data_IF_662305147726
#
_entry.id   IF_662305147726
#
_cell.length_a   1.000
_cell.length_b   1.000
_cell.length_c   1.000
_cell.angle_alpha   90.00
_cell.angle_beta   90.00
_cell.angle_gamma   90.00
#
_symmetry.space_group_name_H-M   'P 1'
#
loop_
_entity.id
_entity.type
_entity.pdbx_description
1 polymer ?
#
# COMPACT_ATOMS: atom_id res chain seq x y z
N UNK A 1 73.53 -41.22 45.81
CA UNK A 1 72.34 -41.74 45.69
C UNK A 1 71.82 -42.26 44.93
N UNK A 2 70.77 -43.18 44.80
CA UNK A 2 70.49 -44.21 43.78
C UNK A 2 70.17 -43.88 42.31
N UNK A 3 70.09 -44.84 41.26
CA UNK A 3 70.28 -44.70 39.87
C UNK A 3 69.26 -44.59 38.92
N UNK A 4 69.37 -44.90 37.53
CA UNK A 4 69.39 -46.29 37.14
C UNK A 4 69.80 -46.21 35.69
N UNK A 5 70.65 -47.47 35.37
CA UNK A 5 71.79 -48.23 34.29
C UNK A 5 70.98 -48.09 32.99
N UNK A 6 71.88 -48.11 32.07
CA UNK A 6 71.76 -48.78 30.55
C UNK A 6 71.14 -49.96 30.14
N UNK A 7 71.31 -50.56 29.29
CA UNK A 7 71.64 -49.95 27.44
C UNK A 7 70.93 -51.31 26.69
N UNK A 8 71.03 -51.05 24.79
CA UNK A 8 71.04 -51.81 23.88
C UNK A 8 70.15 -51.43 23.05
N UNK A 9 70.34 -51.56 22.01
CA UNK A 9 69.25 -51.41 20.93
C UNK A 9 69.47 -53.11 20.56
N UNK A 10 69.36 -53.76 18.98
CA UNK A 10 68.40 -53.25 17.56
C UNK A 10 67.56 -54.74 16.84
N UNK A 11 66.63 -53.81 16.17
CA UNK A 11 66.32 -55.24 14.28
C UNK A 11 65.38 -56.46 14.75
N UNK A 12 64.37 -56.08 13.63
CA UNK A 12 63.97 -57.02 13.47
C UNK A 12 64.17 -58.55 13.13
N UNK A 13 63.07 -59.50 12.81
CA UNK A 13 62.46 -59.83 11.83
C UNK A 13 61.11 -60.18 11.09
N UNK A 14 60.38 -60.01 10.27
CA UNK A 14 58.72 -60.85 9.83
C UNK A 14 59.45 -62.81 9.94
N UNK A 15 58.62 -63.44 9.79
CA UNK A 15 58.03 -64.23 8.62
C UNK A 15 56.22 -64.47 8.33
N UNK A 16 55.32 -64.70 7.38
CA UNK A 16 54.96 -65.73 6.14
C UNK A 16 54.35 -66.69 6.85
N UNK A 17 53.43 -67.13 6.18
CA UNK A 17 52.00 -67.09 5.35
C UNK A 17 51.43 -67.97 5.43
N UNK A 18 50.03 -68.12 5.00
CA UNK A 18 49.06 -69.08 4.68
C UNK A 18 48.20 -69.63 5.52
N UNK A 19 46.92 -70.58 5.20
CA UNK A 19 46.02 -70.70 4.55
C UNK A 19 44.56 -71.28 4.90
N UNK A 20 43.59 -71.16 4.16
CA UNK A 20 42.41 -71.77 3.89
C UNK A 20 41.12 -71.72 4.84
N UNK A 21 40.15 -71.62 3.08
CA UNK A 21 38.84 -71.78 2.51
C UNK A 21 37.54 -72.37 3.05
N UNK A 22 36.43 -71.58 2.73
CA UNK A 22 34.70 -71.71 3.10
C UNK A 22 34.38 -72.87 3.31
N UNK A 23 33.23 -72.80 3.64
CA UNK A 23 32.19 -73.77 2.73
C UNK A 23 30.75 -73.07 3.17
N UNK A 24 29.77 -73.07 2.33
CA UNK A 24 28.30 -72.46 1.42
C UNK A 24 26.98 -72.55 2.46
N UNK A 25 26.69 -72.29 2.59
CA UNK A 25 24.85 -72.24 2.19
C UNK A 25 23.90 -72.64 3.24
N UNK A 26 22.67 -71.51 3.68
CA UNK A 26 21.48 -72.01 3.57
C UNK A 26 21.33 -72.41 5.46
N UNK A 27 20.70 -70.62 5.44
CA UNK A 27 19.51 -70.77 6.66
C UNK A 27 19.17 -69.27 6.67
N UNK A 28 19.25 -68.62 5.73
CA UNK A 28 18.42 -67.09 5.04
C UNK A 28 16.83 -67.58 4.42
N UNK A 29 16.01 -67.90 5.56
CA UNK A 29 14.66 -68.13 5.37
C UNK A 29 13.32 -67.95 6.65
N UNK A 30 13.72 -68.51 8.48
CA UNK A 30 13.54 -68.19 9.25
C UNK A 30 13.34 -66.87 10.41
N UNK A 31 14.95 -66.75 9.99
CA UNK A 31 14.61 -65.69 11.33
C UNK A 31 14.50 -63.58 10.75
N UNK A 32 13.81 -63.45 9.15
CA UNK A 32 13.30 -62.21 8.99
C UNK A 32 11.58 -62.22 9.39
N UNK A 33 10.96 -63.36 9.41
CA UNK A 33 9.66 -63.70 9.83
C UNK A 33 9.49 -63.61 11.15
N UNK A 34 9.72 -63.58 12.10
CA UNK A 34 10.18 -63.43 13.69
C UNK A 34 9.81 -62.25 14.16
N UNK A 35 11.47 -61.25 13.40
CA UNK A 35 11.43 -59.98 13.50
C UNK A 35 10.41 -59.58 13.75
N UNK A 36 9.88 -58.66 12.19
CA UNK A 36 8.25 -58.55 11.88
C UNK A 36 7.45 -58.58 13.04
N UNK A 37 7.30 -59.91 14.11
CA UNK A 37 5.87 -59.54 14.81
C UNK A 37 6.80 -59.16 16.04
N UNK A 38 7.88 -59.31 16.37
CA UNK A 38 8.31 -58.73 17.71
C UNK A 38 8.12 -57.34 17.58
N UNK A 39 8.44 -56.42 16.09
CA UNK A 39 7.93 -55.34 16.37
C UNK A 39 6.94 -54.31 16.31
N UNK A 40 5.87 -55.03 15.58
CA UNK A 40 4.51 -54.65 15.58
C UNK A 40 3.61 -54.73 17.12
N UNK A 41 4.60 -55.66 17.94
CA UNK A 41 3.38 -55.50 19.08
C UNK A 41 4.12 -54.82 20.23
N UNK A 42 5.51 -54.13 20.18
CA UNK A 42 5.95 -53.15 20.54
C UNK A 42 5.31 -51.65 20.97
N UNK A 43 4.31 -51.28 19.70
CA UNK A 43 3.55 -50.06 19.64
C UNK A 43 2.31 -49.97 20.64
N UNK A 44 1.57 -50.87 20.85
CA UNK A 44 0.26 -51.11 21.65
C UNK A 44 0.51 -50.52 23.24
N UNK A 45 1.69 -51.05 23.83
CA UNK A 45 2.42 -51.32 25.38
C UNK A 45 2.76 -49.78 25.81
N UNK A 46 3.48 -49.11 24.90
CA UNK A 46 4.34 -47.90 25.22
C UNK A 46 2.84 -46.64 25.27
N UNK A 47 2.11 -46.92 24.35
CA UNK A 47 0.41 -45.82 24.40
C UNK A 47 -0.14 -46.14 25.33
N UNK A 48 -0.30 -47.37 25.95
CA UNK A 48 -1.37 -47.15 27.11
C UNK A 48 -0.76 -46.55 28.44
N UNK A 49 0.84 -47.05 28.55
CA UNK A 49 1.66 -46.66 29.89
C UNK A 49 1.59 -44.98 30.01
N UNK A 50 1.59 -43.97 28.88
CA UNK A 50 2.17 -43.29 28.70
C UNK A 50 0.44 -41.84 28.78
N UNK A 51 -0.75 -42.36 29.03
CA UNK A 51 -2.04 -41.29 28.93
C UNK A 51 -2.46 -41.97 30.04
N UNK A 52 -1.77 -42.10 31.34
CA UNK A 52 -2.12 -41.75 32.56
C UNK A 52 -1.24 -41.07 33.22
N UNK A 53 -0.55 -40.67 33.71
CA UNK A 53 0.75 -39.49 34.07
C UNK A 53 1.09 -38.10 33.20
N UNK A 54 0.31 -37.45 33.42
CA UNK A 54 0.98 -36.25 33.58
C UNK A 54 0.45 -34.97 34.24
N UNK A 55 0.66 -34.69 35.30
CA UNK A 55 0.64 -33.51 36.21
C UNK A 55 0.59 -32.03 35.37
N UNK A 56 0.01 -30.85 35.75
CA UNK A 56 0.20 -29.95 34.89
C UNK A 56 1.40 -29.44 35.54
N UNK A 57 2.70 -29.28 34.34
CA UNK A 57 3.31 -28.48 34.00
C UNK A 57 3.26 -27.09 34.32
N UNK A 58 3.36 -26.49 35.30
CA UNK A 58 2.94 -25.02 35.18
C UNK A 58 4.23 -24.05 34.36
N UNK A 59 4.09 -23.78 33.42
CA UNK A 59 5.27 -23.31 32.12
C UNK A 59 4.91 -21.84 32.52
N UNK A 60 5.90 -21.22 33.20
CA UNK A 60 6.01 -20.06 33.53
C UNK A 60 5.48 -18.83 32.51
N UNK A 61 4.75 -18.66 31.79
CA UNK A 61 4.95 -17.57 30.84
C UNK A 61 5.31 -16.20 31.26
N UNK A 62 6.48 -16.46 30.22
CA UNK A 62 7.15 -15.26 30.08
C UNK A 62 6.09 -13.85 29.43
N UNK A 63 5.77 -12.61 30.19
CA UNK A 63 4.73 -11.96 29.26
C UNK A 63 5.11 -11.77 27.92
N UNK A 64 4.96 -12.45 27.03
CA UNK A 64 4.46 -11.70 25.74
C UNK A 64 4.06 -10.92 25.41
N UNK A 65 4.72 -9.68 24.93
CA UNK A 65 4.08 -8.49 24.87
C UNK A 65 3.08 -8.79 23.87
N UNK A 66 2.16 -8.73 23.51
CA UNK A 66 1.12 -8.77 22.87
C UNK A 66 1.66 -8.00 21.29
N UNK A 67 2.05 -8.75 20.48
CA UNK A 67 2.24 -7.83 19.06
C UNK A 67 0.60 -7.27 19.26
N UNK A 68 0.90 -5.86 19.15
CA UNK A 68 -0.58 -4.86 19.34
C UNK A 68 -0.88 -5.25 17.87
N UNK A 69 -1.76 -6.35 17.11
CA UNK A 69 -2.16 -6.08 16.06
C UNK A 69 -2.82 -5.38 15.41
N UNK A 70 -1.90 -4.71 14.77
CA UNK A 70 -1.66 -3.71 13.51
C UNK A 70 -3.34 -4.52 12.90
N UNK A 71 -4.32 -4.50 12.64
CA UNK A 71 -5.26 -5.07 12.32
C UNK A 71 -4.92 -3.44 11.13
N UNK A 72 -4.48 -4.72 9.70
CA UNK A 72 -4.80 -4.05 7.79
C UNK A 72 -6.04 -2.81 8.66
N UNK A 73 -5.88 -1.49 7.73
CA UNK A 73 -7.20 -0.71 7.77
C UNK A 73 -7.74 -1.65 6.76
N UNK A 74 -9.20 -2.31 7.72
CA UNK A 74 -9.94 -2.66 6.25
C UNK A 74 -10.35 -1.76 4.93
N UNK A 75 -10.14 -2.42 3.90
CA UNK A 75 -9.75 -1.70 2.75
C UNK A 75 -10.36 -2.78 2.13
N UNK A 76 -11.81 -2.83 1.58
CA UNK A 76 -12.68 -3.37 1.12
C UNK A 76 -13.78 -4.38 1.59
N UNK A 77 -14.34 -4.09 2.43
CA UNK A 77 -16.02 -4.60 1.89
C UNK A 77 -16.47 -3.48 1.34
N UNK A 78 -17.08 -3.01 0.40
CA UNK A 78 -17.86 -2.90 -0.40
C UNK A 78 -19.02 -2.73 0.71
N UNK A 79 -19.19 -2.15 1.74
CA UNK A 79 -20.09 -1.35 2.73
C UNK A 79 -19.80 -0.19 2.29
N UNK A 80 -20.83 0.26 1.57
CA UNK A 80 -21.00 2.26 1.05
C UNK A 80 -20.98 2.53 2.35
N UNK A 81 -20.29 2.86 3.52
CA UNK A 81 -20.31 3.53 4.81
C UNK A 81 -21.07 4.61 4.89
N UNK A 82 -20.80 5.16 5.99
CA UNK A 82 -21.42 6.65 6.45
C UNK A 82 -20.79 7.93 4.98
N UNK A 83 -19.53 7.62 4.48
CA UNK A 83 -19.21 8.37 4.35
C UNK A 83 -20.07 9.74 3.26
N UNK A 84 -21.10 9.48 2.39
CA UNK A 84 -21.44 10.09 1.09
C UNK A 84 -22.66 10.56 2.46
N UNK A 85 -23.16 9.44 3.39
CA UNK A 85 -24.20 10.11 4.07
C UNK A 85 -24.23 11.39 4.89
N UNK A 86 -22.83 11.59 5.27
CA UNK A 86 -22.26 12.62 6.54
C UNK A 86 -21.76 13.97 5.85
N UNK A 87 -21.58 13.60 4.42
CA UNK A 87 -21.17 14.66 3.56
C UNK A 87 -22.57 15.01 2.99
N UNK A 88 -23.33 14.56 2.90
CA UNK A 88 -24.82 15.50 3.02
C UNK A 88 -25.38 15.61 3.41
N UNK A 89 -25.85 15.29 4.65
CA UNK A 89 -26.11 15.81 5.89
C UNK A 89 -25.47 17.17 6.18
N UNK A 90 -23.87 17.34 6.21
CA UNK A 90 -22.96 18.41 6.33
C UNK A 90 -23.60 19.46 5.82
N UNK A 91 -23.97 18.93 4.31
CA UNK A 91 -24.15 20.06 3.31
C UNK A 91 -25.46 21.10 4.12
N UNK A 92 -26.39 19.68 3.88
CA UNK A 92 -28.13 20.34 4.58
C UNK A 92 -27.60 21.32 6.18
N UNK A 93 -26.69 20.86 7.02
CA UNK A 93 -26.74 21.84 7.97
C UNK A 93 -26.11 22.48 8.39
N UNK A 94 -25.20 23.04 7.17
CA UNK A 94 -24.40 24.29 6.99
C UNK A 94 -25.32 24.96 6.19
N UNK A 95 -26.54 24.84 5.37
CA UNK A 95 -26.91 25.66 4.48
C UNK A 95 -28.22 26.55 5.23
N UNK A 96 -28.74 25.19 6.09
CA UNK A 96 -29.65 25.22 7.20
C UNK A 96 -29.72 26.66 7.97
N UNK A 97 -28.86 27.10 7.95
CA UNK A 97 -28.34 28.49 9.11
C UNK A 97 -29.50 29.67 8.73
N UNK A 98 -29.76 29.83 7.33
CA UNK A 98 -30.20 30.66 6.87
C UNK A 98 -32.39 30.55 6.26
N UNK A 99 -32.40 29.28 6.66
CA UNK A 99 -33.39 28.27 6.10
C UNK A 99 -34.42 28.89 7.16
N UNK A 100 -36.03 29.07 6.66
CA UNK A 100 -36.54 29.20 6.93
C UNK A 100 -37.26 27.74 7.51
N UNK A 101 -38.25 28.14 9.26
CA UNK A 101 -39.05 27.23 9.79
C UNK A 101 -39.53 26.20 8.84
N UNK A 102 -40.14 26.19 8.22
CA UNK A 102 -40.90 25.89 6.77
C UNK A 102 -40.07 25.36 5.18
N UNK A 103 -39.06 25.92 5.23
CA UNK A 103 -38.39 25.20 4.07
C UNK A 103 -37.78 23.64 3.80
N UNK A 104 -37.83 23.39 2.57
CA UNK A 104 -37.87 21.98 2.17
C UNK A 104 -36.04 21.35 2.55
N UNK A 105 -34.87 21.80 2.27
CA UNK A 105 -34.19 21.73 3.37
C UNK A 105 -33.62 21.39 4.84
N UNK A 106 -34.77 22.76 5.45
CA UNK A 106 -35.11 21.92 7.09
C UNK A 106 -35.51 20.64 7.28
N UNK A 107 -36.59 20.58 6.56
CA UNK A 107 -37.42 19.41 6.30
C UNK A 107 -36.39 17.79 5.92
N UNK A 108 -35.87 17.90 4.77
CA UNK A 108 -34.48 16.91 4.64
C UNK A 108 -33.98 17.10 5.78
N UNK A 109 -32.97 17.77 6.51
CA UNK A 109 -31.83 17.69 7.66
C UNK A 109 -33.10 17.29 8.72
N UNK A 110 -34.01 17.05 9.11
CA UNK A 110 -34.99 16.97 10.07
C UNK A 110 -34.88 15.73 9.63
N UNK A 111 -35.27 15.09 8.61
CA UNK A 111 -35.65 13.17 8.02
C UNK A 111 -34.29 12.29 8.72
N UNK A 112 -32.57 13.35 8.18
CA UNK A 112 -31.59 12.57 8.58
C UNK A 112 -31.43 12.83 9.97
N UNK A 113 -30.88 14.03 10.25
CA UNK A 113 -30.79 14.18 11.50
C UNK A 113 -31.59 14.67 12.57
N UNK A 114 -33.03 13.48 13.08
CA UNK A 114 -33.54 13.76 14.12
C UNK A 114 -33.25 14.83 15.20
N UNK A 115 -33.55 15.32 15.96
CA UNK A 115 -33.31 16.22 17.41
C UNK A 115 -32.13 17.16 16.36
N UNK A 116 -31.24 17.28 15.71
CA UNK A 116 -29.88 18.42 15.50
C UNK A 116 -30.16 19.10 15.33
N UNK A 117 -29.98 20.70 16.08
CA UNK A 117 -29.86 21.62 15.84
C UNK A 117 -28.88 21.88 15.04
N UNK A 118 -29.70 23.62 14.58
CA UNK A 118 -29.26 24.16 13.42
C UNK A 118 -28.26 25.68 12.97
N UNK A 119 -27.31 25.73 12.82
CA UNK A 119 -26.83 26.70 13.12
C UNK A 119 -27.05 28.17 12.69
N UNK A 120 -26.70 29.44 13.41
CA UNK A 120 -27.50 30.59 12.70
C UNK A 120 -26.73 31.63 12.19
N UNK A 121 -26.43 31.97 10.95
CA UNK A 121 -25.21 32.49 10.04
C UNK A 121 -25.87 34.28 10.27
N UNK A 122 -27.26 34.66 10.02
CA UNK A 122 -27.17 35.96 10.36
C UNK A 122 -27.39 36.83 9.03
N UNK A 123 -26.80 37.83 8.82
CA UNK A 123 -26.13 38.47 7.93
C UNK A 123 -25.34 37.91 6.57
N UNK A 124 -24.61 36.91 7.42
CA UNK A 124 -23.45 36.81 6.82
C UNK A 124 -23.45 35.19 6.17
N UNK A 125 -24.62 34.81 5.32
CA UNK A 125 -24.67 33.36 4.83
C UNK A 125 -23.08 32.47 4.89
N UNK A 126 -23.04 31.51 5.05
CA UNK A 126 -22.06 31.09 4.36
C UNK A 126 -23.14 29.85 3.30
N UNK A 127 -22.04 30.03 2.21
CA UNK A 127 -22.17 28.76 1.01
C UNK A 127 -21.24 28.05 1.05
N UNK A 128 -21.85 26.58 1.04
CA UNK A 128 -21.01 25.69 0.56
C UNK A 128 -20.70 25.14 -0.60
N UNK A 129 -19.71 25.00 -1.18
CA UNK A 129 -18.92 24.87 -2.88
C UNK A 129 -18.81 23.40 -3.04
N UNK A 130 -18.17 22.56 -1.92
CA UNK A 130 -17.79 21.36 -1.94
C UNK A 130 -17.68 20.80 -0.38
N UNK A 131 -17.91 19.53 0.09
CA UNK A 131 -17.75 18.10 0.90
C UNK A 131 -17.33 16.88 0.34
N UNK A 132 -16.38 16.69 0.96
CA UNK A 132 -15.78 15.89 1.12
C UNK A 132 -15.82 15.12 2.65
N UNK A 133 -15.94 13.46 2.52
CA UNK A 133 -14.87 12.59 3.98
C UNK A 133 -13.69 12.51 3.67
N UNK A 134 -12.95 12.53 4.74
CA UNK A 134 -11.14 12.75 5.07
C UNK A 134 -11.32 11.60 5.70
N UNK A 135 -12.27 11.37 6.97
CA UNK A 135 -11.79 10.35 7.83
C UNK A 135 -12.92 9.72 7.82
N UNK A 136 -13.06 7.82 8.41
CA UNK A 136 -14.13 7.32 8.54
C UNK A 136 -14.09 6.47 9.56
N UNK A 137 -14.26 6.39 11.13
CA UNK A 137 -13.84 5.82 11.87
C UNK A 137 -15.00 5.39 12.71
N UNK A 138 -15.03 3.95 13.04
CA UNK A 138 -16.16 2.90 13.62
C UNK A 138 -15.89 3.43 15.04
N UNK A 139 -16.92 3.36 15.83
CA UNK A 139 -16.84 3.79 17.65
C UNK A 139 -16.92 2.67 18.53
N UNK A 140 -18.58 1.98 17.62
CA UNK A 140 -19.01 0.83 18.31
C UNK A 140 -19.90 -0.08 17.60
N UNK A 141 -21.00 -0.51 17.92
CA UNK A 141 -21.41 -1.38 17.32
C UNK A 141 -23.01 -0.41 16.66
N UNK A 142 -22.54 -0.22 15.42
CA UNK A 142 -23.16 0.71 14.55
C UNK A 142 -23.14 2.25 14.41
N UNK A 143 -21.86 2.84 15.44
CA UNK A 143 -22.02 4.46 15.45
C UNK A 143 -20.46 4.46 14.80
N UNK A 144 -20.38 5.27 14.11
CA UNK A 144 -19.86 6.18 13.38
C UNK A 144 -19.12 7.29 13.69
N UNK A 145 -17.97 7.96 13.41
CA UNK A 145 -17.50 9.54 13.64
C UNK A 145 -16.82 9.59 12.16
N UNK A 146 -17.68 10.44 11.17
CA UNK A 146 -17.02 10.79 9.85
C UNK A 146 -16.58 12.06 10.12
N UNK A 147 -15.24 12.08 9.82
CA UNK A 147 -14.51 13.46 9.58
C UNK A 147 -14.67 14.01 8.06
N UNK A 148 -15.60 15.00 7.48
CA UNK A 148 -15.90 15.75 6.21
C UNK A 148 -15.39 17.16 6.18
N UNK A 149 -14.57 17.05 5.62
CA UNK A 149 -14.16 18.50 4.73
C UNK A 149 -15.21 19.47 4.28
N UNK A 150 -15.66 20.61 4.70
CA UNK A 150 -16.62 21.36 3.78
C UNK A 150 -15.73 22.48 3.11
N UNK A 151 -15.73 22.98 2.05
CA UNK A 151 -15.13 23.95 1.13
C UNK A 151 -16.15 24.94 1.13
N UNK A 152 -16.39 26.57 1.61
CA UNK A 152 -17.12 27.65 1.71
C UNK A 152 -16.57 28.47 0.52
N UNK A 153 -17.75 28.95 0.21
CA UNK A 153 -17.42 30.12 -0.38
C UNK A 153 -17.21 31.61 0.56
N UNK A 154 -15.79 32.32 0.34
CA UNK A 154 -15.09 32.98 1.48
C UNK A 154 -16.46 34.10 1.78
N UNK A 155 -16.33 33.96 3.42
CA UNK A 155 -17.27 35.13 4.18
C UNK A 155 -16.26 36.19 4.38
N UNK A 156 -15.17 37.06 3.69
CA UNK A 156 -14.92 38.05 3.80
C UNK A 156 -13.75 37.84 4.44
N UNK A 157 -12.70 38.63 4.12
CA UNK A 157 -11.05 38.60 4.87
C UNK A 157 -11.31 39.86 5.94
N UNK A 158 -10.58 39.27 7.00
CA UNK A 158 -9.79 40.60 7.98
C UNK A 158 -8.84 40.67 8.52
N UNK A 159 -8.14 39.16 8.52
CA UNK A 159 -6.64 38.51 8.73
C UNK A 159 -6.33 37.53 7.97
N UNK A 160 -4.72 38.01 7.00
CA UNK A 160 -4.23 37.00 6.34
C UNK A 160 -3.62 36.43 7.18
N UNK A 161 -3.98 34.88 7.75
CA UNK A 161 -2.65 34.17 8.09
C UNK A 161 -2.49 33.07 7.00
N UNK A 162 -1.39 33.37 6.80
CA UNK A 162 -0.86 32.77 5.64
C UNK A 162 -0.85 31.00 5.55
N UNK A 163 -1.18 30.25 7.01
CA UNK A 163 -1.45 29.09 7.21
C UNK A 163 -3.28 29.17 6.85
N UNK A 164 -3.98 29.64 6.76
CA UNK A 164 -5.48 29.28 6.68
C UNK A 164 -5.53 29.31 5.12
N UNK A 165 -5.88 28.30 5.01
CA UNK A 165 -6.86 27.25 3.54
C UNK A 165 -8.03 28.38 3.73
N UNK A 166 -8.12 29.53 3.16
CA UNK A 166 -9.66 30.22 3.05
C UNK A 166 -10.83 29.59 3.02
N UNK A 167 -11.80 29.35 3.26
CA UNK A 167 -13.07 28.97 3.75
C UNK A 167 -13.18 27.22 3.69
N UNK A 168 -11.95 26.45 4.19
CA UNK A 168 -11.72 25.34 4.56
C UNK A 168 -11.81 24.87 5.55
N UNK A 169 -12.76 24.56 5.76
CA UNK A 169 -13.35 23.75 7.74
C UNK A 169 -13.53 22.49 7.38
N UNK A 170 -13.74 21.65 8.71
CA UNK A 170 -13.37 20.24 9.01
C UNK A 170 -14.53 19.97 10.18
N UNK A 171 -15.62 19.01 9.78
CA UNK A 171 -16.38 18.60 10.89
C UNK A 171 -16.52 17.05 11.23
N UNK A 172 -16.81 16.73 12.75
CA UNK A 172 -17.16 15.46 12.89
C UNK A 172 -18.64 15.29 12.95
N UNK A 173 -18.94 14.23 12.03
CA UNK A 173 -20.42 14.03 11.91
C UNK A 173 -20.62 12.88 12.54
N UNK A 174 -21.67 12.67 13.83
CA UNK A 174 -21.60 11.48 14.44
C UNK A 174 -22.67 10.29 13.98
N UNK A 175 -22.42 9.48 12.90
CA UNK A 175 -23.65 8.80 12.09
C UNK A 175 -23.64 7.76 13.20
N UNK A 176 -25.15 7.02 12.88
CA UNK A 176 -25.64 5.94 13.75
C UNK A 176 -26.39 4.84 13.32
N UNK A 177 -26.14 4.16 12.56
CA UNK A 177 -26.80 2.86 11.52
C UNK A 177 -27.82 2.43 12.73
N UNK A 178 -28.71 2.10 12.13
CA UNK A 178 -29.88 1.39 12.74
C UNK A 178 -30.63 -0.16 12.52
N UNK A 179 -30.68 -1.15 13.38
CA UNK A 179 -30.70 -2.47 12.75
C UNK A 179 -29.35 -2.86 12.01
N UNK A 180 -29.75 -4.38 11.55
CA UNK A 180 -28.85 -5.59 11.07
C UNK A 180 -28.44 -5.02 9.49
N UNK A 181 -29.44 -4.32 8.89
CA UNK A 181 -29.43 -3.79 7.40
C UNK A 181 -28.51 -2.64 7.18
N UNK A 182 -27.51 -2.48 6.43
CA UNK A 182 -26.84 -1.50 6.15
C UNK A 182 -27.32 -0.36 5.35
N UNK A 183 -27.35 0.73 5.30
CA UNK A 183 -28.22 1.93 4.66
C UNK A 183 -28.87 2.23 5.42
N UNK A 184 -29.49 2.10 6.85
CA UNK A 184 -30.25 2.79 7.32
C UNK A 184 -29.37 3.45 8.23
N UNK A 185 -29.52 4.62 8.54
CA UNK A 185 -28.71 5.44 9.65
C UNK A 185 -29.08 6.68 9.76
N UNK A 186 -28.84 7.24 10.87
CA UNK A 186 -29.18 8.96 10.99
C UNK A 186 -27.99 9.61 12.24
N UNK A 187 -27.91 10.79 11.67
CA UNK A 187 -27.02 11.36 12.63
C UNK A 187 -27.31 12.28 14.10
N UNK A 188 -26.68 11.40 15.20
CA UNK A 188 -27.13 11.58 16.46
C UNK A 188 -26.89 12.96 17.19
N UNK A 189 -26.26 13.53 16.07
CA UNK A 189 -25.77 15.20 17.01
C UNK A 189 -25.18 16.05 16.27
N UNK A 190 -25.38 17.56 16.28
CA UNK A 190 -24.79 17.91 15.76
C UNK A 190 -23.40 18.05 15.51
N UNK A 191 -22.72 18.39 14.01
CA UNK A 191 -21.82 18.58 13.57
C UNK A 191 -20.64 19.25 14.41
N UNK A 192 -19.72 18.57 14.72
CA UNK A 192 -18.57 19.42 15.61
C UNK A 192 -17.16 20.10 14.72
N UNK A 193 -17.28 20.83 14.46
CA UNK A 193 -16.11 21.41 14.15
C UNK A 193 -14.69 21.12 14.54
N UNK A 194 -13.71 20.17 13.57
CA UNK A 194 -12.41 19.67 14.53
C UNK A 194 -11.28 20.25 13.44
N UNK A 195 -9.76 19.63 13.75
CA UNK A 195 -8.61 20.29 13.24
C UNK A 195 -8.38 18.99 11.89
N UNK A 196 -8.45 20.00 10.91
CA UNK A 196 -8.30 18.98 9.71
C UNK A 196 -7.13 18.17 9.69
N UNK A 197 -7.23 17.22 8.88
CA UNK A 197 -5.36 16.08 8.81
C UNK A 197 -4.49 16.97 8.32
N UNK A 198 -3.54 16.79 9.63
CA UNK A 198 -2.01 17.52 8.85
C UNK A 198 -1.58 16.76 7.27
N UNK A 199 -1.04 17.82 6.61
CA UNK A 199 -0.57 16.88 5.71
C UNK A 199 0.93 15.99 5.91
N UNK A 200 1.08 15.09 5.58
CA UNK A 200 2.17 14.33 5.44
C UNK A 200 3.68 14.72 5.12
N UNK A 201 5.03 14.90 5.58
CA UNK A 201 5.73 14.64 4.81
C UNK A 201 5.80 13.83 3.17
N UNK A 202 6.34 14.56 2.25
CA UNK A 202 6.55 13.52 1.36
C UNK A 202 7.76 12.73 1.29
N UNK A 203 7.45 11.34 0.88
CA UNK A 203 9.14 10.59 0.78
C UNK A 203 9.74 11.19 -0.28
N UNK A 204 11.12 11.48 -0.08
CA UNK A 204 12.33 11.37 -1.12
C UNK A 204 11.85 10.84 -2.38
N UNK A 205 11.92 11.84 -3.97
CA UNK A 205 12.23 10.93 -4.97
C UNK A 205 13.12 9.76 -4.54
N UNK A 206 12.99 8.87 -6.08
CA UNK A 206 14.42 7.78 -6.13
C UNK A 206 14.83 8.32 -7.20
N UNK A 207 14.23 9.53 -8.44
CA UNK A 207 14.51 10.21 -9.69
C UNK A 207 14.98 11.46 -9.56
N UNK A 208 16.60 11.08 -9.34
CA UNK A 208 17.44 11.86 -8.85
C UNK A 208 18.93 11.81 -9.63
N UNK A 209 18.78 10.86 -11.02
CA UNK A 209 20.30 11.06 -11.70
C UNK A 209 19.44 11.98 -13.02
N UNK A 210 20.91 12.44 -13.42
CA UNK A 210 20.64 13.10 -14.35
C UNK A 210 20.75 12.13 -15.54
N UNK A 211 20.08 12.22 -17.02
CA UNK A 211 20.10 11.13 -18.12
C UNK A 211 21.09 11.98 -19.04
N UNK A 212 22.22 10.93 -19.05
CA UNK A 212 23.41 11.47 -20.16
C UNK A 212 23.06 11.18 -21.70
N UNK A 213 22.15 9.99 -22.04
CA UNK A 213 22.41 9.43 -23.21
C UNK A 213 20.68 10.18 -23.48
N UNK A 214 20.78 11.25 -24.39
CA UNK A 214 20.09 11.99 -25.46
C UNK A 214 19.14 11.05 -26.17
N UNK A 215 19.35 10.16 -26.88
CA UNK A 215 18.10 9.05 -27.38
C UNK A 215 17.29 8.80 -26.32
N UNK A 216 17.57 8.60 -24.84
CA UNK A 216 16.71 8.21 -24.28
C UNK A 216 15.49 9.28 -23.57
N UNK A 217 16.22 10.60 -23.40
CA UNK A 217 15.71 11.83 -23.41
C UNK A 217 14.28 12.18 -25.01
N UNK A 218 15.14 11.86 -26.15
CA UNK A 218 14.64 12.32 -26.73
C UNK A 218 13.06 11.34 -26.92
N UNK A 219 13.75 9.71 -26.94
CA UNK A 219 11.87 8.95 -26.65
C UNK A 219 11.10 9.17 -26.25
N UNK A 220 11.41 9.77 -24.70
CA UNK A 220 10.51 10.02 -23.62
C UNK A 220 9.56 11.48 -24.21
N UNK A 221 10.53 12.41 -24.65
CA UNK A 221 9.80 13.42 -25.26
C UNK A 221 8.83 13.51 -26.46
N UNK A 222 9.49 13.05 -27.38
CA UNK A 222 8.70 12.22 -28.79
C UNK A 222 7.38 11.89 -28.09
N UNK A 223 7.54 10.95 -27.16
CA UNK A 223 6.56 10.53 -26.44
C UNK A 223 5.22 11.02 -26.27
N UNK A 224 6.12 11.77 -25.12
CA UNK A 224 4.57 12.79 -24.46
C UNK A 224 4.03 13.75 -25.21
N UNK A 225 4.93 14.23 -26.20
CA UNK A 225 4.42 15.05 -27.59
C UNK A 225 3.10 14.52 -27.95
N UNK A 226 3.30 13.19 -28.59
CA UNK A 226 2.55 12.24 -28.99
C UNK A 226 1.29 11.86 -28.49
N UNK A 227 1.95 11.25 -27.43
CA UNK A 227 0.65 10.80 -26.46
C UNK A 227 -0.52 12.18 -25.73
N UNK A 228 0.13 13.09 -25.28
CA UNK A 228 -0.67 14.55 -24.98
C UNK A 228 -1.18 15.59 -25.98
N UNK A 229 -0.34 15.48 -26.97
CA UNK A 229 -1.00 16.34 -28.01
C UNK A 229 -1.98 15.85 -28.63
N UNK A 230 -1.86 16.45 -29.93
CA UNK A 230 -3.07 16.21 -30.47
C UNK A 230 -3.40 15.11 -32.32
N UNK A 231 -1.26 14.93 -31.86
CA UNK A 231 -0.66 14.61 -33.14
C UNK A 231 -0.83 12.63 -32.93
N UNK A 232 -0.92 11.93 -34.12
CA UNK A 232 -1.08 10.88 -34.01
C UNK A 232 0.59 9.75 -34.04
N UNK A 233 0.58 8.73 -33.89
CA UNK A 233 1.80 8.20 -33.90
C UNK A 233 2.75 7.97 -32.35
N UNK A 234 1.72 7.58 -31.51
CA UNK A 234 2.74 7.23 -30.07
C UNK A 234 3.03 5.89 -30.32
N UNK A 235 2.67 5.11 -30.96
CA UNK A 235 2.95 3.28 -31.55
C UNK A 235 4.82 3.41 -31.40
N UNK A 236 5.27 4.02 -32.57
CA UNK A 236 6.25 4.54 -32.58
C UNK A 236 7.40 4.59 -31.66
N UNK A 237 6.60 4.75 -30.53
CA UNK A 237 7.28 4.94 -29.04
C UNK A 237 7.18 4.06 -28.07
N UNK A 238 6.21 3.09 -28.33
CA UNK A 238 5.91 2.03 -27.44
C UNK A 238 6.48 0.42 -28.04
N UNK A 239 6.87 -0.30 -26.77
CA UNK A 239 7.32 -1.24 -27.09
C UNK A 239 6.81 -2.43 -27.51
N UNK A 240 6.63 -3.16 -28.63
CA UNK A 240 5.43 -4.45 -28.68
C UNK A 240 4.24 -5.10 -27.90
N UNK A 241 3.76 -4.87 -27.92
CA UNK A 241 2.41 -5.59 -26.99
C UNK A 241 2.15 -4.46 -25.70
N UNK A 242 2.94 -3.30 -25.77
CA UNK A 242 2.16 -2.11 -25.09
C UNK A 242 1.31 -1.59 -25.48
N UNK A 243 -0.35 -1.46 -24.98
CA UNK A 243 -1.58 -0.44 -25.47
C UNK A 243 -1.45 0.28 -23.80
N UNK A 244 -1.58 1.60 -24.27
CA UNK A 244 -1.59 3.04 -23.73
C UNK A 244 -2.99 3.45 -24.11
N UNK A 245 -4.07 3.95 -23.07
CA UNK A 245 -5.05 4.58 -23.00
C UNK A 245 -4.52 6.47 -23.17
N UNK A 246 -5.00 6.81 -24.30
CA UNK A 246 -4.82 8.69 -24.15
C UNK A 246 -5.55 8.72 -23.49
N UNK A 247 -5.35 10.39 -23.25
CA UNK A 247 -5.95 10.96 -22.34
C UNK A 247 -6.95 11.83 -23.32
N UNK A 248 -8.26 12.13 -22.63
CA UNK A 248 -9.61 12.78 -23.69
C UNK A 248 -9.57 14.15 -24.52
N UNK A 249 -8.90 14.78 -23.73
CA UNK A 249 -8.30 16.10 -24.62
C UNK A 249 -6.77 16.37 -24.56
N UNK A 250 -6.62 16.76 -25.65
CA UNK A 250 -5.14 16.49 -26.40
C UNK A 250 -4.97 18.44 -26.12
N UNK A 251 -3.68 18.35 -26.02
CA UNK A 251 -2.83 20.17 -25.45
C UNK A 251 -2.47 20.35 -27.12
N UNK A 252 -2.72 21.58 -26.90
CA UNK A 252 -1.93 22.24 -28.11
C UNK A 252 -0.37 22.60 -28.28
N UNK A 253 0.62 22.24 -27.04
CA UNK A 253 1.78 22.14 -26.76
C UNK A 253 2.24 21.66 -25.51
N UNK A 254 3.26 20.85 -26.14
CA UNK A 254 3.95 19.98 -25.16
C UNK A 254 5.35 20.12 -24.99
N UNK A 255 5.69 20.73 -23.52
CA UNK A 255 6.92 20.93 -23.38
C UNK A 255 8.21 19.88 -22.45
N UNK A 256 8.69 19.61 -22.39
CA UNK A 256 9.76 18.61 -21.21
C UNK A 256 10.58 19.69 -20.75
N UNK A 257 10.07 20.00 -19.40
CA UNK A 257 10.82 20.74 -18.29
C UNK A 257 12.16 20.26 -17.92
N UNK A 258 12.18 18.85 -17.53
CA UNK A 258 13.19 17.63 -17.15
C UNK A 258 13.02 16.41 -17.37
N UNK A 259 13.90 15.52 -17.43
CA UNK A 259 13.61 14.30 -17.32
C UNK A 259 14.72 13.43 -16.23
N UNK A 260 14.72 13.07 -15.57
CA UNK A 260 15.45 12.18 -14.46
C UNK A 260 15.09 11.09 -14.17
N UNK A 261 16.56 9.97 -14.08
CA UNK A 261 16.23 8.71 -13.58
C UNK A 261 16.49 8.09 -12.59
N UNK A 262 15.75 7.13 -12.17
CA UNK A 262 16.22 6.36 -11.00
C UNK A 262 17.62 5.43 -11.01
N UNK A 263 18.34 6.08 -10.50
CA UNK A 263 19.57 5.66 -10.60
C UNK A 263 20.71 5.96 -11.83
N UNK A 264 21.89 5.42 -12.40
CA UNK A 264 22.37 5.24 -13.57
C UNK A 264 21.52 4.67 -14.85
N UNK A 265 21.50 5.06 -15.68
CA UNK A 265 21.03 4.76 -17.12
C UNK A 265 21.78 3.47 -17.60
N UNK A 266 21.55 2.49 -18.11
CA UNK A 266 22.66 1.73 -19.19
C UNK A 266 22.76 2.35 -20.86
N UNK A 267 23.28 2.06 -21.11
CA UNK A 267 23.47 2.67 -22.97
C UNK A 267 22.55 2.00 -23.69
N UNK A 268 22.21 2.67 -24.84
CA UNK A 268 20.48 1.83 -25.25
C UNK A 268 21.06 0.55 -26.03
N UNK A 269 22.25 0.28 -26.20
CA UNK A 269 23.10 -1.03 -27.43
C UNK A 269 23.19 -2.31 -26.16
N UNK A 270 22.84 -2.52 -24.94
CA UNK A 270 22.98 -3.23 -24.21
C UNK A 270 21.45 -3.89 -23.83
N UNK A 271 21.78 -5.40 -24.58
CA UNK A 271 21.00 -6.52 -23.99
C UNK A 271 19.81 -6.57 -23.35
N UNK A 272 18.43 -6.02 -22.92
CA UNK A 272 17.85 -6.43 -22.08
C UNK A 272 17.96 -5.29 -21.13
N UNK A 273 18.52 -3.87 -21.72
CA UNK A 273 18.59 -2.71 -20.80
C UNK A 273 17.54 -1.80 -20.88
N UNK A 274 16.92 -1.65 -19.22
CA UNK A 274 15.74 -1.09 -18.90
C UNK A 274 16.05 0.42 -18.01
N UNK A 275 15.57 1.06 -18.02
CA UNK A 275 15.38 2.33 -17.75
C UNK A 275 14.33 3.15 -17.27
N UNK A 276 14.28 3.15 -15.87
CA UNK A 276 13.04 3.89 -15.24
C UNK A 276 13.63 5.23 -14.79
N UNK A 277 12.06 6.45 -15.67
CA UNK A 277 12.72 7.60 -15.11
C UNK A 277 11.45 8.60 -15.13
N UNK A 278 11.85 9.63 -14.52
CA UNK A 278 10.74 10.72 -14.47
C UNK A 278 10.57 11.63 -15.02
N UNK A 279 9.35 12.37 -16.15
CA UNK A 279 9.63 13.44 -16.77
C UNK A 279 9.18 14.22 -16.29
N UNK A 280 9.21 15.43 -15.95
CA UNK A 280 8.10 16.79 -15.81
C UNK A 280 8.38 17.39 -17.21
N UNK A 281 6.66 18.14 -17.37
CA UNK A 281 6.00 18.42 -18.38
C UNK A 281 5.07 20.06 -18.07
N UNK A 282 5.65 20.96 -19.11
CA UNK A 282 4.48 21.91 -19.06
C UNK A 282 3.65 21.61 -20.43
N UNK A 283 2.08 21.31 -20.26
CA UNK A 283 1.58 21.35 -21.61
C UNK A 283 0.55 22.54 -21.67
N UNK A 284 0.25 22.98 -22.75
CA UNK A 284 -0.62 24.46 -22.92
C UNK A 284 -1.75 23.88 -23.70
N UNK A 285 -2.87 24.31 -23.13
CA UNK A 285 -4.25 23.47 -23.98
C UNK A 285 -4.40 24.81 -24.81
N UNK A 286 -6.14 24.08 -25.39
CA UNK A 286 -6.53 25.27 -26.60
C UNK A 286 -6.45 26.53 -26.19
N UNK A 287 -7.10 26.91 -25.10
CA UNK A 287 -7.42 28.28 -24.05
C UNK A 287 -6.52 29.10 -23.90
N UNK A 288 -4.44 28.10 -23.72
CA UNK A 288 -3.69 28.88 -23.26
C UNK A 288 -3.13 28.99 -21.96
N UNK A 289 -4.09 27.60 -21.29
CA UNK A 289 -3.86 27.69 -19.91
C UNK A 289 -2.62 26.55 -19.69
N UNK A 290 -1.61 26.35 -19.11
CA UNK A 290 -0.48 25.96 -19.00
C UNK A 290 -0.96 24.91 -17.35
N UNK A 291 -0.47 23.80 -17.99
CA UNK A 291 -0.70 22.45 -17.19
C UNK A 291 0.65 21.75 -16.61
N UNK A 292 1.17 21.82 -15.90
CA UNK A 292 2.69 21.28 -14.71
C UNK A 292 1.86 19.82 -14.70
N UNK A 293 2.70 19.00 -15.31
CA UNK A 293 2.68 17.44 -14.89
C UNK A 293 3.87 16.58 -14.98
N UNK A 294 4.01 15.63 -14.30
CA UNK A 294 4.65 14.99 -13.89
C UNK A 294 4.40 13.02 -14.49
N UNK A 295 5.35 12.15 -15.10
CA UNK A 295 5.05 11.02 -15.78
C UNK A 295 5.99 10.24 -15.29
N UNK A 296 6.08 8.98 -14.61
CA UNK A 296 7.19 8.18 -14.35
C UNK A 296 6.88 7.09 -15.63
N UNK A 297 8.23 6.68 -16.05
CA UNK A 297 7.97 5.71 -17.32
C UNK A 297 8.75 4.69 -17.11
N UNK A 298 8.76 3.64 -17.78
CA UNK A 298 9.61 2.47 -17.48
C UNK A 298 9.55 1.73 -19.01
N UNK A 299 11.24 2.46 -19.48
CA UNK A 299 11.41 2.08 -21.11
C UNK A 299 12.25 0.39 -21.43
N UNK A 300 12.20 0.17 -21.75
CA UNK A 300 13.37 -1.00 -22.43
C UNK A 300 14.07 -0.21 -23.77
N UNK A 301 15.23 -0.74 -23.75
CA UNK A 301 16.10 -1.11 -24.93
C UNK A 301 16.17 -1.80 -25.81
N UNK A 302 15.77 -1.56 -27.18
CA UNK A 302 15.13 -3.14 -28.47
C UNK A 302 16.12 -2.54 -29.59
N UNK A 303 17.37 -3.22 -30.41
CA UNK A 303 17.81 -2.85 -31.42
C UNK A 303 18.89 -1.59 -32.08
N UNK A 304 19.45 -0.90 -30.60
CA UNK A 304 19.73 0.43 -30.52
C UNK A 304 18.41 1.70 -30.19
N UNK A 305 17.31 1.33 -30.03
CA UNK A 305 16.45 2.06 -29.34
C UNK A 305 15.76 2.31 -28.40
N UNK A 306 15.58 2.83 -27.57
CA UNK A 306 14.85 3.11 -26.17
C UNK A 306 12.98 3.21 -27.16
N UNK A 307 12.42 1.87 -26.22
CA UNK A 307 10.94 1.72 -26.33
C UNK A 307 10.44 2.06 -24.72
N UNK A 308 9.24 2.65 -24.76
CA UNK A 308 8.19 3.13 -23.45
C UNK A 308 7.73 1.43 -23.18
N UNK A 309 8.02 0.98 -22.28
CA UNK A 309 7.45 -0.46 -21.58
C UNK A 309 5.83 -0.26 -20.85
N UNK A 310 6.10 1.18 -20.16
CA UNK A 310 4.96 1.21 -19.02
C UNK A 310 5.09 2.78 -19.10
N UNK A 311 3.58 3.15 -18.29
CA UNK A 311 2.99 4.62 -18.30
C UNK A 311 2.90 4.08 -16.12
N UNK A 312 3.78 4.79 -15.06
CA UNK A 312 3.72 4.18 -13.98
C UNK A 312 2.62 5.19 -13.48
N UNK A 313 1.53 4.56 -12.89
CA UNK A 313 0.08 5.15 -11.97
C UNK A 313 0.76 6.09 -11.14
N UNK A 314 1.93 6.12 -10.15
CA UNK A 314 2.49 6.86 -9.31
C UNK A 314 3.89 6.98 -9.56
N UNK A 315 4.47 8.18 -9.34
CA UNK A 315 5.67 8.12 -9.36
C UNK A 315 6.16 7.85 -7.77
N UNK A 316 7.10 6.45 -8.07
CA UNK A 316 7.46 5.57 -7.23
C UNK A 316 8.27 6.25 -5.85
N UNK A 317 7.97 6.32 -4.85
CA UNK A 317 8.22 6.68 -3.49
C UNK A 317 9.84 6.05 -2.64
N UNK A 318 10.74 6.60 -2.25
CA UNK A 318 12.41 6.27 -2.01
C UNK A 318 11.54 4.91 -0.32
N UNK A 319 11.83 4.16 -0.70
CA UNK A 319 11.19 3.30 0.61
C UNK A 319 11.92 3.89 1.99
N UNK A 320 11.07 4.01 3.18
CA UNK A 320 12.00 4.25 4.33
C UNK A 320 12.92 3.77 4.66
N UNK A 321 14.03 4.48 4.74
CA UNK A 321 15.37 3.83 5.67
C UNK A 321 15.06 3.20 7.38
#
# INVERSE_FOLDING_TARGET
MPPPSWLWAPRDPRPADRPRVAPLRGRRAFLVRAGVWAALAAGPAALLIASARTAPVAVSQAAATRPAAVRPADSGSADSGPAGFAEMVLGLWLESGTAAESSPELTQLRLLAPGVQTPRWGSRPVAVMQTATVRTTRQNSGAWAVTVAARLADTAPDVPDEESVRGLRYFTVPVTETGTNAGRGYVAGAPRETAGPKPGQPPASPYTARIEDTALTDTVGGFLAAFLGADNGVERYLAPGTLLARPGSPFAVVDIVQVLSQGRTPPVGQAGASARVRAEVSATDSAGRIWPMAYALTLTARDGRWEIASLDPAPESAPRA
#
